data_IF_881500009188
#
_entry.id   IF_881500009188
#
_cell.length_a   1.000
_cell.length_b   1.000
_cell.length_c   1.000
_cell.angle_alpha   90.00
_cell.angle_beta   90.00
_cell.angle_gamma   90.00
#
_symmetry.space_group_name_H-M   'P 1'
#
loop_
_entity.id
_entity.type
_entity.pdbx_description
1 polymer ?
#
# COMPACT_ATOMS: atom_id res chain seq x y z
N UNK A 1 -8.22 -24.42 -8.98
CA UNK A 1 -6.90 -24.54 -8.57
C UNK A 1 -6.48 -23.90 -8.25
N UNK A 2 -5.76 -23.99 -7.36
CA UNK A 2 -5.48 -23.25 -6.11
C UNK A 2 -4.01 -22.86 -6.55
N UNK A 3 -3.01 -22.16 -5.85
CA UNK A 3 -1.85 -21.94 -6.14
C UNK A 3 -0.68 -22.80 -5.51
N UNK A 4 -0.84 -23.99 -4.82
CA UNK A 4 -0.53 -24.85 -4.09
C UNK A 4 -0.45 -25.95 -4.80
N UNK A 5 -1.73 -26.19 -6.10
CA UNK A 5 -2.11 -27.53 -6.97
C UNK A 5 -1.15 -27.02 -8.03
N UNK A 6 -1.08 -25.82 -8.38
CA UNK A 6 -0.51 -25.50 -9.77
C UNK A 6 1.28 -25.23 -9.41
N UNK A 7 1.53 -25.59 -8.55
CA UNK A 7 3.32 -25.52 -8.15
C UNK A 7 3.60 -26.60 -8.00
N UNK A 8 2.86 -27.71 -7.47
CA UNK A 8 2.83 -29.19 -7.22
C UNK A 8 2.79 -29.82 -9.02
N UNK A 9 1.64 -29.13 -10.05
CA UNK A 9 2.23 -30.11 -11.23
C UNK A 9 3.59 -28.95 -11.91
N UNK A 10 4.02 -27.79 -11.71
CA UNK A 10 5.45 -27.58 -12.15
C UNK A 10 5.98 -28.68 -11.64
N UNK A 11 6.03 -28.60 -10.28
CA UNK A 11 7.36 -29.56 -9.56
C UNK A 11 7.56 -31.17 -10.25
N UNK A 12 5.95 -31.74 -10.62
CA UNK A 12 5.95 -32.94 -11.63
C UNK A 12 6.56 -32.83 -12.59
N UNK A 13 6.34 -31.80 -13.66
CA UNK A 13 6.42 -31.32 -15.24
C UNK A 13 8.46 -31.33 -15.11
N UNK A 14 9.34 -30.81 -13.95
CA UNK A 14 10.48 -30.94 -14.13
C UNK A 14 11.28 -31.56 -13.57
N UNK A 15 10.56 -33.25 -13.16
CA UNK A 15 10.79 -34.32 -12.64
C UNK A 15 10.90 -35.40 -14.12
N UNK A 16 10.37 -34.99 -15.42
CA UNK A 16 10.18 -36.10 -16.49
C UNK A 16 10.48 -35.07 -17.46
N UNK A 17 11.96 -35.69 -18.46
CA UNK A 17 13.00 -35.03 -19.35
C UNK A 17 11.69 -34.78 -20.61
N UNK A 18 10.46 -34.43 -20.25
CA UNK A 18 9.74 -34.44 -21.88
C UNK A 18 8.99 -33.15 -22.05
N UNK A 19 9.70 -31.81 -21.90
CA UNK A 19 9.82 -30.50 -22.71
C UNK A 19 9.41 -30.43 -23.55
N UNK A 20 8.74 -30.99 -24.51
CA UNK A 20 7.97 -30.12 -25.99
C UNK A 20 6.84 -29.67 -25.62
N UNK A 21 6.91 -28.42 -25.96
CA UNK A 21 5.63 -27.16 -26.22
C UNK A 21 4.55 -27.28 -25.78
N UNK A 22 5.29 -26.69 -24.52
CA UNK A 22 3.61 -26.42 -23.63
C UNK A 22 4.72 -24.79 -22.51
N UNK A 23 4.45 -23.69 -23.21
CA UNK A 23 5.07 -22.48 -22.11
C UNK A 23 4.14 -22.91 -21.12
N UNK A 24 5.27 -22.48 -19.93
CA UNK A 24 4.79 -22.32 -18.68
C UNK A 24 3.96 -20.86 -18.57
N UNK A 25 3.67 -20.22 -19.83
CA UNK A 25 3.01 -18.93 -19.77
C UNK A 25 1.88 -19.28 -20.16
N UNK A 26 1.18 -20.37 -21.23
CA UNK A 26 0.28 -20.98 -21.91
C UNK A 26 -0.24 -21.99 -20.69
N UNK A 27 0.37 -22.56 -19.68
CA UNK A 27 -0.07 -23.38 -18.62
C UNK A 27 -0.65 -22.26 -17.61
N UNK A 28 0.01 -21.35 -16.89
CA UNK A 28 -0.56 -20.45 -16.49
C UNK A 28 -2.31 -19.61 -16.80
N UNK A 29 -2.15 -19.38 -18.14
CA UNK A 29 -3.08 -18.32 -18.93
C UNK A 29 -4.24 -20.28 -18.47
N UNK A 30 -4.00 -21.07 -19.43
CA UNK A 30 -5.18 -21.89 -18.91
C UNK A 30 -5.43 -22.41 -17.43
N UNK A 31 -4.85 -22.08 -16.86
CA UNK A 31 -5.12 -22.12 -15.16
C UNK A 31 -5.80 -20.73 -14.45
N UNK A 32 -6.00 -20.07 -15.30
CA UNK A 32 -6.20 -18.73 -14.62
C UNK A 32 -5.29 -17.80 -14.04
N UNK A 33 -3.77 -18.15 -13.95
CA UNK A 33 -2.82 -17.58 -13.18
C UNK A 33 -2.27 -16.48 -13.77
N UNK A 34 -1.34 -15.55 -13.35
CA UNK A 34 -0.55 -14.66 -14.06
C UNK A 34 1.34 -15.60 -13.42
N UNK A 35 1.65 -15.89 -14.49
CA UNK A 35 3.06 -16.22 -14.01
C UNK A 35 4.10 -15.35 -15.04
N UNK A 36 4.80 -14.44 -14.25
CA UNK A 36 6.15 -14.13 -14.21
C UNK A 36 7.52 -15.14 -14.61
N UNK A 37 7.46 -15.18 -15.69
CA UNK A 37 8.73 -15.70 -15.94
C UNK A 37 10.35 -14.82 -15.87
N UNK A 38 11.13 -14.74 -14.88
CA UNK A 38 12.35 -14.29 -14.82
C UNK A 38 13.23 -14.74 -15.72
N UNK A 39 13.88 -14.96 -16.54
CA UNK A 39 14.76 -15.58 -17.05
C UNK A 39 15.94 -14.93 -16.91
N UNK A 40 17.10 -15.27 -16.04
CA UNK A 40 18.48 -14.68 -15.91
C UNK A 40 19.49 -15.74 -16.31
N UNK A 41 20.60 -14.66 -16.54
CA UNK A 41 21.83 -15.56 -16.89
C UNK A 41 22.62 -15.70 -16.31
N UNK A 42 23.23 -16.11 -15.20
CA UNK A 42 24.35 -16.30 -14.18
C UNK A 42 25.31 -16.20 -14.67
N UNK A 43 26.22 -15.43 -14.94
CA UNK A 43 27.57 -15.25 -15.61
C UNK A 43 28.36 -15.53 -14.25
N UNK A 44 28.81 -16.51 -13.95
CA UNK A 44 30.26 -16.87 -12.74
C UNK A 44 31.39 -16.45 -13.69
N UNK A 45 32.11 -16.03 -13.20
CA UNK A 45 33.62 -16.01 -13.56
C UNK A 45 34.45 -16.35 -12.39
N UNK A 46 35.15 -17.16 -11.98
CA UNK A 46 36.85 -17.29 -11.37
C UNK A 46 37.43 -18.88 -11.93
N UNK A 47 36.96 -19.40 -12.95
CA UNK A 47 38.13 -20.86 -13.24
C UNK A 47 37.56 -21.39 -14.67
N UNK A 48 37.39 -20.15 -16.05
CA UNK A 48 37.64 -20.58 -16.88
C UNK A 48 37.33 -21.66 -17.95
N UNK A 49 36.43 -22.69 -17.33
CA UNK A 49 35.23 -23.79 -17.86
C UNK A 49 34.08 -23.88 -17.12
N UNK A 50 32.98 -23.10 -17.91
CA UNK A 50 31.65 -23.50 -18.08
C UNK A 50 30.62 -22.94 -18.89
N UNK A 51 30.07 -23.85 -20.09
CA UNK A 51 29.16 -22.69 -20.21
C UNK A 51 27.86 -22.61 -20.15
N UNK A 52 27.11 -21.50 -20.45
CA UNK A 52 26.17 -20.70 -19.38
C UNK A 52 24.87 -21.52 -19.18
N UNK A 53 24.85 -21.85 -18.39
CA UNK A 53 23.97 -22.22 -17.31
C UNK A 53 22.51 -21.43 -17.43
N UNK A 54 21.27 -21.62 -17.97
CA UNK A 54 20.27 -20.74 -17.99
C UNK A 54 19.55 -21.45 -16.41
N UNK A 55 19.13 -20.09 -15.29
CA UNK A 55 18.19 -20.96 -14.43
C UNK A 55 16.68 -20.07 -14.85
N UNK A 56 15.91 -20.77 -14.96
CA UNK A 56 14.45 -19.83 -15.22
C UNK A 56 14.15 -19.84 -13.74
N UNK A 57 13.54 -18.38 -13.22
CA UNK A 57 12.86 -18.61 -11.70
C UNK A 57 11.85 -18.10 -11.98
N UNK A 58 11.27 -19.02 -11.55
CA UNK A 58 9.24 -18.89 -11.74
C UNK A 58 9.00 -18.26 -10.59
N UNK A 59 8.48 -16.80 -10.55
CA UNK A 59 7.45 -16.48 -10.00
C UNK A 59 5.75 -16.52 -9.92
N UNK A 60 5.43 -17.70 -9.05
CA UNK A 60 4.38 -18.07 -9.33
C UNK A 60 3.88 -17.03 -8.37
N UNK A 61 2.52 -15.65 -9.11
CA UNK A 61 2.08 -14.77 -7.75
C UNK A 61 0.77 -15.10 -8.27
N UNK A 62 -0.24 -15.75 -7.29
CA UNK A 62 -1.06 -16.39 -7.07
C UNK A 62 -2.14 -15.13 -7.01
N UNK A 63 -3.55 -15.53 -7.79
CA UNK A 63 -4.30 -14.38 -8.61
C UNK A 63 -4.57 -13.21 -7.67
N UNK A 64 -4.18 -13.51 -6.06
CA UNK A 64 -4.53 -12.45 -5.31
C UNK A 64 -3.42 -11.03 -5.12
N UNK A 65 -2.41 -11.03 -5.90
CA UNK A 65 -1.64 -10.27 -6.11
C UNK A 65 -1.19 -9.42 -7.13
N UNK A 66 -1.92 -10.07 -8.69
CA UNK A 66 -1.46 -9.89 -9.68
C UNK A 66 -1.73 -8.78 -10.57
N UNK A 67 -2.89 -8.11 -10.02
CA UNK A 67 -4.28 -7.36 -10.49
C UNK A 67 -5.59 -6.92 -10.25
N UNK A 68 -5.48 -6.67 -9.15
CA UNK A 68 -6.40 -5.51 -8.03
C UNK A 68 -6.22 -5.35 -7.45
N UNK A 69 -5.79 -3.79 -7.57
CA UNK A 69 -6.30 -2.39 -7.12
C UNK A 69 -6.44 -1.05 -8.07
N UNK A 70 -5.52 -0.78 -9.16
CA UNK A 70 -5.38 0.01 -9.92
C UNK A 70 -6.75 -0.29 -11.12
N UNK A 71 -7.04 -1.04 -11.43
CA UNK A 71 -7.87 -1.09 -13.00
C UNK A 71 -8.59 -1.76 -12.66
N UNK A 72 -9.76 -1.88 -11.87
CA UNK A 72 -11.23 -2.64 -11.74
C UNK A 72 -11.31 -2.38 -10.52
N UNK A 73 -11.05 -1.07 -10.26
CA UNK A 73 -12.32 -0.72 -9.01
C UNK A 73 -13.57 0.00 -9.50
N UNK A 74 -14.42 -0.30 -9.58
CA UNK A 74 -15.54 0.12 -10.28
C UNK A 74 -15.27 1.51 -10.17
N UNK A 75 -15.34 2.23 -10.95
CA UNK A 75 -15.03 4.25 -11.65
C UNK A 75 -16.34 4.94 -11.01
N UNK A 76 -17.52 3.85 -9.90
CA UNK A 76 -18.76 4.29 -9.85
C UNK A 76 -19.20 3.74 -8.79
N UNK A 77 -18.51 4.02 -7.38
CA UNK A 77 -18.38 4.17 -6.11
C UNK A 77 -17.91 5.83 -5.93
N UNK A 78 -18.44 6.46 -5.52
CA UNK A 78 -17.86 7.70 -4.84
C UNK A 78 -17.08 7.61 -3.75
N UNK A 79 -15.93 7.36 -3.72
CA UNK A 79 -14.54 7.48 -3.00
C UNK A 79 -15.30 8.64 -1.88
N UNK A 80 -14.98 8.48 -0.64
CA UNK A 80 -15.25 10.03 0.53
C UNK A 80 -13.94 10.25 0.44
N UNK A 81 -13.67 11.26 -0.40
CA UNK A 81 -11.89 11.87 0.14
C UNK A 81 -11.66 13.10 1.27
N UNK A 82 -11.12 12.96 1.85
CA UNK A 82 -10.70 13.82 2.79
C UNK A 82 -9.65 14.66 3.06
N UNK A 83 -9.73 15.77 3.13
CA UNK A 83 -8.48 16.68 3.32
C UNK A 83 -8.62 16.94 4.88
N UNK A 84 -7.14 17.29 5.61
CA UNK A 84 -7.19 18.19 6.83
C UNK A 84 -5.99 18.28 7.09
N UNK A 85 -6.00 19.43 8.07
CA UNK A 85 -4.87 20.03 7.98
C UNK A 85 -4.50 20.15 9.82
N UNK A 86 -3.40 20.38 10.19
CA UNK A 86 -2.37 20.28 11.35
C UNK A 86 -1.29 21.20 11.13
N UNK A 87 -1.03 22.05 12.12
CA UNK A 87 0.41 22.62 12.11
C UNK A 87 1.21 21.50 13.11
N UNK A 88 2.49 22.08 12.02
CA UNK A 88 3.66 20.89 12.30
C UNK A 88 4.51 21.89 13.96
N UNK A 89 5.31 21.90 14.65
CA UNK A 89 5.65 22.81 15.98
C UNK A 89 6.96 23.24 14.50
N UNK A 90 7.49 24.09 14.24
CA UNK A 90 8.79 24.75 13.85
C UNK A 90 10.27 24.26 13.87
N UNK A 91 10.32 23.30 15.35
CA UNK A 91 11.61 22.46 15.55
C UNK A 91 11.21 20.97 15.64
N UNK A 92 9.91 21.02 14.96
CA UNK A 92 10.01 18.97 15.01
C UNK A 92 10.02 18.61 13.25
N UNK A 93 9.85 19.36 12.30
CA UNK A 93 10.05 19.25 10.90
C UNK A 93 11.07 18.04 10.53
N UNK A 94 12.29 17.98 11.08
CA UNK A 94 13.43 17.08 10.75
C UNK A 94 12.55 15.81 11.28
N UNK A 95 12.69 15.69 12.53
CA UNK A 95 11.97 14.64 13.13
C UNK A 95 10.58 13.95 12.69
N UNK A 96 9.65 14.52 12.17
CA UNK A 96 8.10 14.37 11.52
C UNK A 96 8.68 14.02 10.40
N UNK A 97 9.53 13.98 9.65
CA UNK A 97 10.09 13.75 8.37
C UNK A 97 10.51 12.06 7.89
N UNK A 98 11.62 11.65 9.12
CA UNK A 98 12.07 10.51 10.19
C UNK A 98 10.89 9.25 10.14
N UNK A 99 10.43 10.02 11.02
CA UNK A 99 9.17 8.94 11.89
C UNK A 99 8.64 8.57 10.38
N UNK A 100 7.81 9.66 9.32
CA UNK A 100 7.28 9.50 8.14
C UNK A 100 7.78 8.57 6.98
N UNK A 101 9.07 8.73 6.80
CA UNK A 101 9.79 8.02 5.73
C UNK A 101 9.48 6.21 6.85
N UNK A 102 9.42 6.18 7.63
CA UNK A 102 9.81 4.59 8.14
C UNK A 102 8.19 4.62 8.84
N UNK A 103 6.60 4.76 8.92
CA UNK A 103 5.50 4.46 9.19
C UNK A 103 5.53 3.07 9.84
N UNK A 104 5.14 3.16 10.44
CA UNK A 104 5.46 1.54 11.57
C UNK A 104 4.33 0.35 10.71
N UNK A 105 4.64 -0.86 9.84
CA UNK A 105 3.63 -1.31 9.04
C UNK A 105 2.07 -1.47 9.93
N UNK A 106 2.50 -1.66 11.00
CA UNK A 106 0.59 -2.30 12.04
C UNK A 106 0.14 -1.09 11.46
N UNK A 107 0.19 0.14 12.02
CA UNK A 107 -0.38 1.65 11.42
C UNK A 107 -0.97 1.51 9.93
N UNK A 108 -0.36 1.50 8.96
CA UNK A 108 -0.42 1.10 7.90
C UNK A 108 -1.52 0.23 7.62
N UNK A 109 -1.31 -1.11 7.77
CA UNK A 109 -2.22 -2.27 8.21
C UNK A 109 -3.64 -1.83 8.85
N UNK A 110 -3.89 -0.89 9.99
CA UNK A 110 -4.96 -0.28 10.11
C UNK A 110 -5.87 0.30 9.23
N UNK A 111 -5.01 1.39 8.69
CA UNK A 111 -5.64 2.19 7.56
C UNK A 111 -6.09 1.34 6.45
N UNK A 112 -5.28 0.40 6.17
CA UNK A 112 -5.73 -0.40 5.13
C UNK A 112 -6.79 -1.16 5.16
N UNK A 113 -7.05 -2.21 6.45
CA UNK A 113 -8.26 -2.56 6.46
C UNK A 113 -9.72 -1.63 7.26
N UNK A 114 -9.14 -0.34 6.83
CA UNK A 114 -10.08 0.73 7.26
C UNK A 114 -10.53 1.03 6.08
N UNK A 115 -10.12 0.41 4.56
CA UNK A 115 -10.48 1.16 3.28
C UNK A 115 -9.62 2.74 3.13
N UNK A 116 -8.61 3.21 3.95
CA UNK A 116 -8.15 4.26 3.36
C UNK A 116 -7.05 3.52 2.16
N UNK A 117 -6.95 4.78 1.38
CA UNK A 117 -5.91 4.45 0.14
C UNK A 117 -5.78 5.74 0.05
N UNK A 118 -4.84 5.96 -1.46
CA UNK A 118 -4.12 7.14 -1.95
C UNK A 118 -3.67 8.33 -0.86
N UNK A 119 -3.23 7.86 0.33
CA UNK A 119 -3.11 8.87 1.48
C UNK A 119 -1.62 9.41 1.58
N UNK A 120 -1.56 10.88 1.44
CA UNK A 120 -0.49 11.59 1.37
C UNK A 120 -0.37 12.63 2.01
N UNK A 121 0.23 12.99 2.75
CA UNK A 121 0.70 14.49 4.00
C UNK A 121 1.25 15.07 2.89
N UNK A 122 1.59 16.49 2.79
CA UNK A 122 2.12 17.47 2.28
C UNK A 122 2.89 18.78 3.57
N UNK A 123 3.64 19.56 3.56
CA UNK A 123 3.96 20.18 4.51
C UNK A 123 4.28 21.27 3.47
N UNK A 124 3.31 22.49 4.15
CA UNK A 124 3.74 24.06 3.07
C UNK A 124 4.13 24.81 4.31
N UNK A 125 6.04 24.81 4.40
CA UNK A 125 6.53 25.18 5.14
C UNK A 125 6.28 26.86 5.76
N UNK A 126 5.72 27.88 4.86
CA UNK A 126 5.22 29.18 4.95
C UNK A 126 4.68 29.07 6.57
N UNK A 127 3.93 28.22 6.48
CA UNK A 127 2.58 28.60 7.44
C UNK A 127 2.59 27.12 8.62
N UNK A 128 4.07 26.48 8.49
CA UNK A 128 4.00 25.26 8.94
C UNK A 128 2.90 24.32 9.02
N UNK A 129 2.16 24.21 7.77
CA UNK A 129 1.20 23.42 7.58
C UNK A 129 1.36 22.22 6.93
N UNK A 130 0.55 20.94 8.19
CA UNK A 130 0.51 19.52 7.18
C UNK A 130 -0.96 19.79 6.88
N UNK A 131 -0.94 18.88 5.43
CA UNK A 131 -1.92 19.05 4.63
C UNK A 131 -2.27 17.66 4.27
N UNK A 132 -3.07 16.75 5.24
CA UNK A 132 -3.13 15.09 4.49
C UNK A 132 -4.49 15.51 3.69
N UNK A 133 -4.17 14.36 2.89
CA UNK A 133 -5.39 13.76 1.99
C UNK A 133 -5.42 12.52 1.57
N UNK A 134 -6.55 12.17 1.86
CA UNK A 134 -7.26 10.68 1.55
C UNK A 134 -8.54 10.25 0.60
N UNK A 135 -8.06 9.02 0.32
CA UNK A 135 -9.87 8.28 -0.21
C UNK A 135 -10.26 7.68 0.46
N UNK A 136 -11.31 7.08 0.92
CA UNK A 136 -11.96 6.42 1.44
C UNK A 136 -12.67 5.44 0.56
N UNK A 137 -12.56 4.53 0.77
CA UNK A 137 -13.36 3.58 -0.41
C UNK A 137 -14.18 2.42 0.08
N UNK A 138 -14.56 2.54 1.19
CA UNK A 138 -15.33 1.69 2.07
C UNK A 138 -16.91 1.83 2.06
N UNK A 139 -17.48 1.22 2.45
CA UNK A 139 -19.05 1.34 2.62
C UNK A 139 -19.81 2.28 4.09
N UNK A 140 -18.93 2.06 5.30
CA UNK A 140 -19.25 2.76 6.61
C UNK A 140 -18.19 3.53 7.14
N UNK A 141 -17.90 5.01 6.86
CA UNK A 141 -16.90 5.87 7.06
C UNK A 141 -16.38 5.98 8.45
N UNK A 142 -17.56 5.90 9.20
CA UNK A 142 -17.43 6.39 10.71
C UNK A 142 -17.13 5.31 11.38
N UNK A 143 -17.72 3.96 11.12
CA UNK A 143 -17.71 2.83 11.72
C UNK A 143 -15.93 2.13 11.48
N UNK A 144 -15.08 2.80 10.50
CA UNK A 144 -14.13 2.19 9.99
C UNK A 144 -13.25 3.63 10.63
N UNK A 145 -13.36 4.55 10.39
CA UNK A 145 -12.14 5.72 11.30
C UNK A 145 -12.24 5.57 12.75
N UNK A 146 -13.73 5.16 13.61
CA UNK A 146 -13.70 4.45 14.67
C UNK A 146 -12.55 3.25 14.86
N UNK A 147 -12.55 2.16 14.47
CA UNK A 147 -11.50 1.02 14.57
C UNK A 147 -10.32 1.34 14.30
N UNK A 148 -9.91 2.54 13.73
CA UNK A 148 -8.67 2.97 13.42
C UNK A 148 -8.44 3.90 14.63
N UNK A 149 -9.13 4.24 15.06
CA UNK A 149 -8.94 5.32 16.67
C UNK A 149 -8.53 4.53 17.65
N UNK A 150 -9.76 2.81 17.58
CA UNK A 150 -9.32 2.69 18.63
C UNK A 150 -8.26 1.01 18.63
N UNK A 151 -7.43 1.22 17.07
CA UNK A 151 -6.31 0.24 17.23
C UNK A 151 -5.30 0.49 17.96
N UNK A 152 -4.70 -0.15 18.90
CA UNK A 152 -3.57 0.12 19.80
C UNK A 152 -2.17 0.75 19.69
N UNK A 153 -1.41 0.21 18.00
CA UNK A 153 -0.75 0.92 17.50
C UNK A 153 -0.74 2.68 16.71
N UNK A 154 -1.99 2.25 16.27
CA UNK A 154 -2.45 3.46 15.59
C UNK A 154 -2.53 4.27 17.16
N UNK A 155 -2.99 4.26 18.78
CA UNK A 155 -2.79 5.02 19.48
C UNK A 155 -1.47 5.46 20.34
N UNK A 156 -0.77 4.40 19.64
CA UNK A 156 0.94 4.41 19.96
C UNK A 156 1.80 5.08 19.20
N UNK A 157 1.38 5.13 17.78
CA UNK A 157 2.04 6.13 16.74
C UNK A 157 1.45 7.62 16.68
N UNK A 158 0.20 7.98 17.09
CA UNK A 158 -0.44 9.17 17.99
C UNK A 158 0.59 9.69 18.68
N UNK A 159 0.81 8.92 19.77
CA UNK A 159 1.57 9.60 20.99
C UNK A 159 2.86 10.31 20.31
N UNK A 160 3.42 9.60 19.40
CA UNK A 160 5.01 10.16 19.07
C UNK A 160 4.92 11.43 18.00
N UNK A 161 3.33 11.56 17.00
CA UNK A 161 3.00 12.37 16.26
C UNK A 161 2.28 13.55 16.76
N UNK A 162 1.62 13.14 17.81
CA UNK A 162 1.00 14.56 18.42
C UNK A 162 1.78 15.33 19.13
N UNK A 163 2.76 14.89 19.88
CA UNK A 163 3.67 16.09 20.47
C UNK A 163 4.21 16.67 19.21
N UNK A 164 4.27 16.35 18.02
CA UNK A 164 5.03 17.03 17.08
C UNK A 164 4.26 18.22 16.20
N UNK A 165 3.07 18.09 16.34
CA UNK A 165 1.84 18.85 15.98
C UNK A 165 1.41 19.63 16.92
N UNK A 166 0.37 20.81 16.61
CA UNK A 166 -0.19 21.88 16.79
C UNK A 166 -1.50 21.69 16.79
N UNK A 167 -2.97 21.64 17.13
CA UNK A 167 -3.89 21.41 16.56
C UNK A 167 -4.41 22.82 16.15
N UNK A 168 -5.08 23.24 14.92
CA UNK A 168 -6.08 24.32 14.69
C UNK A 168 -7.57 24.50 15.06
N UNK A 169 -8.21 22.98 15.77
CA UNK A 169 -9.72 22.94 16.05
C UNK A 169 -9.04 23.09 17.93
N UNK A 170 -9.96 24.20 17.89
CA UNK A 170 -10.02 25.15 19.84
C UNK A 170 -10.87 23.58 20.73
N UNK A 171 -10.10 23.95 22.04
CA UNK A 171 -9.91 23.01 23.06
C UNK A 171 -9.77 21.57 22.18
N UNK A 172 -9.07 21.10 21.31
CA UNK A 172 -8.56 19.69 21.54
C UNK A 172 -7.77 19.49 21.99
N UNK A 173 -6.98 18.28 22.45
CA UNK A 173 -5.89 18.22 23.27
C UNK A 173 -5.08 16.95 22.39
N UNK A 174 -5.85 15.81 21.98
CA UNK A 174 -4.81 15.42 21.21
C UNK A 174 -5.62 14.57 20.48
N UNK A 175 -5.21 13.27 19.22
CA UNK A 175 -5.83 12.54 18.40
C UNK A 175 -6.94 11.34 18.87
N UNK A 176 -6.47 11.55 20.34
CA UNK A 176 -6.93 10.49 21.45
C UNK A 176 -8.76 10.90 21.99
N UNK A 177 -8.78 12.31 21.77
CA UNK A 177 -9.68 13.54 22.66
C UNK A 177 -11.22 12.82 21.88
N UNK A 178 -12.39 13.79 22.19
CA UNK A 178 -13.90 14.11 21.98
C UNK A 178 -13.73 14.60 20.51
N UNK A 179 -12.51 16.29 20.54
CA UNK A 179 -12.90 17.09 19.78
C UNK A 179 -11.48 16.63 18.70
N UNK A 180 -11.66 16.74 17.19
CA UNK A 180 -11.10 16.47 16.29
C UNK A 180 -9.46 17.14 16.03
N UNK A 181 -8.79 15.85 16.66
CA UNK A 181 -7.41 17.03 16.15
C UNK A 181 -6.89 17.75 14.65
N UNK A 182 -6.90 17.26 13.78
CA UNK A 182 -7.05 17.35 12.55
C UNK A 182 -8.20 18.06 12.26
N UNK A 183 -8.05 19.55 11.70
CA UNK A 183 -9.01 20.39 11.26
C UNK A 183 -9.55 19.76 9.82
N UNK A 184 -10.59 19.54 9.41
CA UNK A 184 -11.35 19.33 7.97
C UNK A 184 -11.47 20.44 7.33
N UNK A 185 -10.82 19.69 6.11
CA UNK A 185 -11.21 21.22 4.48
C UNK A 185 -12.12 20.75 3.66
N UNK A 186 -12.84 21.37 3.29
CA UNK A 186 -14.19 21.25 2.36
C UNK A 186 -13.87 21.19 0.98
N UNK A 187 -13.90 20.15 0.37
CA UNK A 187 -13.82 19.66 -0.94
C UNK A 187 -15.16 20.67 -1.68
N UNK A 188 -14.48 21.65 -2.22
CA UNK A 188 -15.39 22.58 -3.09
C UNK A 188 -15.18 22.62 -4.55
N UNK A 189 -14.18 21.79 -4.84
CA UNK A 189 -13.92 21.98 -6.56
C UNK A 189 -13.69 20.07 -6.38
N UNK A 190 -13.71 19.18 -7.94
CA UNK A 190 -13.00 18.10 -8.13
C UNK A 190 -13.18 17.49 -9.84
N UNK A 191 -12.23 17.25 -10.34
CA UNK A 191 -12.06 16.48 -11.49
C UNK A 191 -10.98 15.33 -11.62
N UNK A 192 -11.58 14.16 -11.84
CA UNK A 192 -11.61 12.92 -11.86
C UNK A 192 -10.55 12.26 -13.37
N UNK A 193 -11.16 13.57 -14.04
CA UNK A 193 -11.07 13.19 -15.42
C UNK A 193 -12.33 12.61 -16.24
N UNK A 194 -12.58 12.07 -17.12
CA UNK A 194 -11.93 12.91 -18.26
C UNK A 194 -13.32 13.60 -19.26
N UNK A 195 -12.81 14.81 -19.34
CA UNK A 195 -13.42 16.22 -19.86
C UNK A 195 -14.49 15.78 -21.12
#
# INVERSE_FOLDING_TARGET
MTSIEFLEIIKQLHVGSIAKLIKVEDLAESAGVVAQVSRFTLTSKSDGTTSPESAELIHVVGPERAGRWRDNLPLNMPAKRVCQLVKLKPSAEAEYRELHAAVWPAVLAALERAHVTDYSIHYYRPLGLLVANFKYIGSDYEADMKKVAEDPETQRWRKVTDVLQETLVDGATGSGGEIPWWAEAEEVFRFEGKA
#
